data_IF_223019973501
#
_entry.id   IF_223019973501
#
_cell.length_a   1.000
_cell.length_b   1.000
_cell.length_c   1.000
_cell.angle_alpha   90.00
_cell.angle_beta   90.00
_cell.angle_gamma   90.00
#
_symmetry.space_group_name_H-M   'P 1'
#
loop_
_entity.id
_entity.type
_entity.pdbx_description
1 polymer ?
#
# COMPACT_ATOMS: atom_id res chain seq x y z
N UNK A 1 -4.06 -8.97 3.85
CA UNK A 1 -3.22 -10.24 3.83
C UNK A 1 -1.52 -9.86 3.54
N UNK A 2 -1.43 -9.47 2.98
CA UNK A 2 -0.01 -9.05 3.04
C UNK A 2 0.36 -7.61 3.71
N UNK A 3 -0.59 -6.83 3.46
CA UNK A 3 -0.48 -5.25 4.23
C UNK A 3 -0.74 -5.65 6.23
N UNK A 4 -1.35 -6.73 6.47
CA UNK A 4 -1.63 -6.74 7.69
C UNK A 4 -0.21 -7.69 8.33
N UNK A 5 0.48 -8.52 7.78
CA UNK A 5 0.93 -9.40 8.11
C UNK A 5 2.95 -8.77 8.55
N UNK A 6 3.01 -8.02 7.52
CA UNK A 6 4.67 -7.24 7.17
C UNK A 6 4.02 -5.86 7.03
N UNK A 7 3.44 -5.11 7.66
CA UNK A 7 3.49 -3.46 7.94
C UNK A 7 3.13 -3.68 9.05
N UNK A 8 4.43 -2.75 9.47
CA UNK A 8 4.25 -2.41 11.39
C UNK A 8 3.28 -1.74 11.86
N UNK A 9 2.06 -1.11 10.67
CA UNK A 9 1.23 -0.74 11.56
C UNK A 9 -0.19 -1.71 12.02
N UNK A 10 -0.02 -2.50 11.03
CA UNK A 10 -1.48 -3.66 10.66
C UNK A 10 -0.94 -4.45 11.60
N UNK A 11 0.34 -4.69 12.03
CA UNK A 11 0.59 -5.91 13.44
C UNK A 11 0.01 -5.71 14.39
N UNK A 12 -0.48 -4.28 14.99
CA UNK A 12 -1.05 -4.05 15.86
C UNK A 12 -2.80 -4.02 16.01
N UNK A 13 -3.32 -4.03 15.11
CA UNK A 13 -4.77 -5.47 14.40
C UNK A 13 -4.72 -7.05 15.19
N UNK A 14 -3.48 -7.06 15.14
CA UNK A 14 -3.64 -8.75 15.82
C UNK A 14 -3.52 -8.55 17.24
N UNK A 15 -2.61 -8.05 17.65
CA UNK A 15 -2.29 -7.87 19.03
C UNK A 15 -3.61 -7.21 19.88
N UNK A 16 -4.48 -6.29 19.22
CA UNK A 16 -6.02 -6.16 19.61
C UNK A 16 -7.05 -6.99 19.52
N UNK A 17 -7.34 -7.77 18.65
CA UNK A 17 -7.91 -8.53 18.38
C UNK A 17 -7.48 -9.77 19.14
N UNK A 18 -6.44 -10.32 19.32
CA UNK A 18 -5.98 -11.50 20.86
C UNK A 18 -6.02 -10.84 21.85
N UNK A 19 -5.80 -10.34 22.35
CA UNK A 19 -5.89 -9.72 23.47
C UNK A 19 -7.65 -9.68 23.76
N UNK A 20 -8.28 -8.82 23.00
CA UNK A 20 -9.56 -9.16 22.94
C UNK A 20 -10.47 -10.34 23.10
N UNK A 21 -10.23 -11.22 22.19
CA UNK A 21 -10.58 -12.58 22.40
C UNK A 21 -10.27 -13.45 23.37
N UNK A 22 -9.02 -13.14 23.63
CA UNK A 22 -8.60 -13.61 25.17
C UNK A 22 -9.51 -13.23 26.61
N UNK A 23 -9.59 -11.93 26.20
CA UNK A 23 -10.26 -11.53 27.54
C UNK A 23 -11.60 -11.96 27.67
N UNK A 24 -12.77 -12.02 26.33
CA UNK A 24 -14.08 -12.44 25.71
C UNK A 24 -14.06 -13.88 26.44
N UNK A 25 -13.24 -14.70 26.35
CA UNK A 25 -12.66 -16.00 26.24
C UNK A 25 -12.79 -16.37 27.94
N UNK A 26 -11.83 -15.59 28.72
CA UNK A 26 -12.28 -15.70 29.52
C UNK A 26 -13.25 -14.80 30.47
N UNK A 27 -13.88 -14.06 30.43
CA UNK A 27 -14.93 -13.88 30.72
C UNK A 27 -16.65 -14.57 30.91
N UNK A 28 -16.10 -15.32 29.74
CA UNK A 28 -17.05 -16.61 29.20
C UNK A 28 -16.73 -17.83 30.62
N UNK A 29 -16.06 -17.71 31.17
CA UNK A 29 -15.60 -18.93 32.12
C UNK A 29 -16.44 -17.93 33.68
N UNK A 30 -16.45 -17.45 33.52
CA UNK A 30 -17.31 -16.78 34.51
C UNK A 30 -16.44 -16.42 36.44
N UNK A 31 -15.00 -16.79 36.52
CA UNK A 31 -14.40 -16.77 37.82
C UNK A 31 -14.03 -15.29 37.93
N UNK A 32 -14.14 -15.21 39.31
CA UNK A 32 -13.62 -13.65 39.41
C UNK A 32 -12.00 -13.46 39.48
N UNK A 33 -11.21 -14.15 39.51
CA UNK A 33 -9.46 -14.23 38.87
C UNK A 33 -9.91 -14.38 37.55
N UNK A 34 -10.25 -14.33 36.68
CA UNK A 34 -10.87 -14.53 35.01
C UNK A 34 -11.03 -12.93 35.01
N UNK A 35 -11.75 -12.41 35.73
CA UNK A 35 -11.99 -10.87 35.28
C UNK A 35 -10.82 -9.92 35.75
N UNK A 36 -9.82 -10.01 35.81
CA UNK A 36 -8.10 -9.64 36.35
C UNK A 36 -7.57 -9.89 34.99
N UNK A 37 -7.42 -11.03 34.93
CA UNK A 37 -6.90 -11.17 33.16
C UNK A 37 -7.45 -10.93 32.44
N UNK A 38 -8.69 -10.81 32.51
CA UNK A 38 -9.78 -10.18 31.13
C UNK A 38 -9.68 -8.48 30.78
N UNK A 39 -9.24 -8.17 31.78
CA UNK A 39 -9.00 -6.78 32.20
C UNK A 39 -7.81 -6.47 31.55
N UNK A 40 -6.74 -7.16 32.33
CA UNK A 40 -5.20 -7.20 31.90
C UNK A 40 -5.06 -7.30 29.94
N UNK A 41 -6.11 -8.63 29.58
CA UNK A 41 -5.86 -8.38 28.01
C UNK A 41 -6.40 -7.27 27.53
N UNK A 42 -7.58 -6.37 27.75
CA UNK A 42 -7.66 -5.72 27.44
C UNK A 42 -7.46 -4.48 27.21
N UNK A 43 -6.67 -3.88 28.62
CA UNK A 43 -5.66 -2.49 28.21
C UNK A 43 -4.49 -3.27 27.57
N UNK A 44 -3.81 -4.55 27.88
CA UNK A 44 -2.67 -5.20 26.46
C UNK A 44 -3.07 -5.00 24.80
N UNK A 45 -5.06 -5.30 24.63
CA UNK A 45 -5.20 -5.37 23.25
C UNK A 45 -5.35 -2.89 22.97
N UNK A 46 -5.34 -2.73 23.89
CA UNK A 46 -5.56 -1.50 23.79
C UNK A 46 -4.26 -0.96 23.68
N UNK A 47 -3.19 -1.07 23.94
CA UNK A 47 -1.92 -0.83 23.86
C UNK A 47 -1.08 -1.26 22.31
N UNK A 48 -1.92 -1.91 21.36
CA UNK A 48 -1.83 -2.42 20.57
C UNK A 48 -2.78 -1.46 19.81
N UNK A 49 -3.49 -1.27 19.67
CA UNK A 49 -4.50 -0.47 18.75
C UNK A 49 -6.10 0.31 19.57
N UNK A 50 -5.93 0.90 18.94
CA UNK A 50 -7.67 1.37 19.37
C UNK A 50 -8.87 0.63 19.03
N UNK A 51 -8.53 -0.61 18.42
CA UNK A 51 -9.44 -1.68 17.89
C UNK A 51 -9.86 -2.13 18.65
N UNK A 52 -9.20 -2.04 20.16
CA UNK A 52 -9.95 -2.68 21.36
C UNK A 52 -10.79 -2.12 21.68
N UNK A 53 -11.09 -0.38 21.48
CA UNK A 53 -12.19 -0.27 22.26
C UNK A 53 -13.80 -0.83 21.97
N UNK A 54 -13.87 -1.54 20.15
CA UNK A 54 -15.24 -2.77 20.27
C UNK A 54 -14.73 -4.01 21.31
N UNK A 55 -13.85 -4.20 21.51
CA UNK A 55 -13.42 -5.68 22.44
C UNK A 55 -14.17 -5.32 23.61
N UNK A 56 -13.67 -3.96 24.15
CA UNK A 56 -14.08 -3.06 25.68
C UNK A 56 -15.88 -2.75 25.81
N UNK A 57 -16.46 -3.24 24.66
CA UNK A 57 -17.93 -2.86 24.31
C UNK A 57 -18.28 -4.11 24.52
N UNK A 58 -17.55 -5.40 23.86
CA UNK A 58 -18.26 -6.86 23.93
C UNK A 58 -18.00 -7.20 25.29
N UNK A 59 -17.15 -6.64 25.66
CA UNK A 59 -17.08 -7.14 27.91
C UNK A 59 -18.29 -6.59 28.07
N UNK A 60 -18.63 -5.32 28.27
CA UNK A 60 -19.85 -4.69 28.63
C UNK A 60 -20.48 -5.27 28.35
N UNK A 61 -21.07 -5.40 26.52
CA UNK A 61 -22.15 -6.22 26.48
C UNK A 61 -22.32 -7.62 27.24
N UNK A 62 -21.68 -8.27 27.29
CA UNK A 62 -21.26 -9.71 28.18
C UNK A 62 -21.62 -9.28 29.65
N UNK A 63 -21.20 -8.86 30.03
CA UNK A 63 -21.53 -8.84 31.34
C UNK A 63 -22.37 -8.22 31.86
N UNK A 64 -23.45 -7.62 31.05
CA UNK A 64 -25.07 -7.08 31.21
C UNK A 64 -25.86 -8.47 30.56
N UNK A 65 -25.45 -8.46 30.04
CA UNK A 65 -26.49 -10.28 29.12
C UNK A 65 -25.66 -11.51 29.53
N UNK A 66 -25.05 -12.03 30.36
CA UNK A 66 -24.70 -13.15 30.45
C UNK A 66 -25.36 -14.29 30.41
N UNK A 67 -26.23 -14.54 30.61
CA UNK A 67 -27.56 -15.35 30.77
C UNK A 67 -28.83 -15.29 29.60
N UNK A 68 -28.62 -14.24 28.79
CA UNK A 68 -29.46 -13.67 27.46
C UNK A 68 -29.77 -12.56 27.22
N UNK A 69 -30.81 -11.85 26.95
CA UNK A 69 -31.33 -10.96 26.40
C UNK A 69 -31.84 -9.95 28.23
N UNK A 70 -32.01 -10.70 28.84
CA UNK A 70 -32.22 -9.99 30.46
C UNK A 70 -30.96 -9.19 30.74
N UNK A 71 -30.73 -7.81 31.06
CA UNK A 71 -29.69 -7.52 31.96
C UNK A 71 -29.62 -7.28 33.47
N UNK A 72 -28.47 -7.87 33.47
CA UNK A 72 -27.91 -8.00 35.20
C UNK A 72 -27.38 -6.92 35.53
N UNK A 73 -27.61 -5.79 36.14
CA UNK A 73 -27.51 -4.44 36.33
C UNK A 73 -26.72 -4.88 37.91
N UNK A 74 -26.89 -5.81 38.59
CA UNK A 74 -25.76 -6.05 39.60
C UNK A 74 -24.71 -6.30 39.54
N UNK A 75 -24.55 -7.32 38.44
CA UNK A 75 -23.18 -8.53 38.12
C UNK A 75 -22.22 -7.12 37.13
N UNK A 76 -22.94 -6.03 36.58
CA UNK A 76 -22.46 -5.36 35.32
C UNK A 76 -21.77 -4.75 36.28
N UNK A 77 -22.56 -3.92 37.35
CA UNK A 77 -21.39 -2.66 37.93
C UNK A 77 -20.67 -3.19 38.73
N UNK A 78 -20.60 -4.18 39.90
CA UNK A 78 -19.56 -5.07 40.38
C UNK A 78 -18.24 -5.08 39.28
N UNK A 79 -18.26 -5.42 37.88
CA UNK A 79 -17.46 -6.21 36.77
C UNK A 79 -17.31 -5.10 36.69
N UNK A 80 -17.78 -3.64 36.24
CA UNK A 80 -17.91 -2.58 35.46
C UNK A 80 -16.31 -2.07 35.15
N UNK A 81 -15.62 -2.23 35.88
CA UNK A 81 -13.93 -2.12 36.34
C UNK A 81 -13.66 -2.60 35.18
N UNK A 82 -13.82 -3.86 34.53
CA UNK A 82 -13.04 -4.43 33.32
C UNK A 82 -13.08 -4.33 32.06
N UNK A 83 -14.14 -3.38 31.59
CA UNK A 83 -13.70 -2.62 30.69
C UNK A 83 -13.57 -0.55 31.00
N UNK A 84 -13.79 -0.48 32.15
CA UNK A 84 -14.06 0.92 32.73
C UNK A 84 -12.36 1.40 32.73
N UNK A 85 -11.79 0.02 33.32
CA UNK A 85 -10.11 0.29 33.27
C UNK A 85 -9.19 0.86 31.94
N UNK A 86 -9.20 0.05 31.30
CA UNK A 86 -8.83 0.04 29.57
C UNK A 86 -9.62 1.31 28.96
N UNK A 87 -11.27 1.59 29.50
CA UNK A 87 -11.61 3.04 28.76
C UNK A 87 -11.01 4.16 29.16
N UNK A 88 -10.68 4.33 30.31
CA UNK A 88 -9.85 5.37 31.24
C UNK A 88 -8.36 5.26 30.75
N UNK A 89 -7.59 4.44 30.47
CA UNK A 89 -6.30 4.58 29.93
C UNK A 89 -6.51 5.15 28.46
N UNK A 90 -7.54 5.09 27.74
CA UNK A 90 -7.81 5.32 26.46
C UNK A 90 -7.83 6.84 26.57
N UNK A 91 -8.82 7.46 27.63
CA UNK A 91 -9.34 8.64 27.94
C UNK A 91 -7.87 9.74 27.97
N UNK A 92 -7.04 8.89 29.26
CA UNK A 92 -5.82 9.23 29.57
C UNK A 92 -4.72 9.91 28.12
N UNK A 93 -4.19 8.79 27.57
CA UNK A 93 -3.69 8.77 25.92
C UNK A 93 -4.67 9.99 24.91
N UNK A 94 -5.98 9.66 25.11
CA UNK A 94 -6.50 10.81 24.10
C UNK A 94 -6.51 12.62 24.62
N UNK A 95 -6.53 12.54 25.95
CA UNK A 95 -6.49 14.08 26.43
C UNK A 95 -4.81 14.09 26.74
N UNK A 96 -4.10 13.57 26.45
CA UNK A 96 -2.48 13.80 26.06
C UNK A 96 -2.03 14.02 24.69
N UNK A 97 -2.49 12.99 24.10
CA UNK A 97 -1.99 13.20 22.72
C UNK A 97 -2.63 12.88 21.41
N UNK A 98 -3.88 12.00 22.12
CA UNK A 98 -4.97 11.34 20.29
C UNK A 98 -5.59 12.66 19.87
N UNK A 99 -6.36 13.47 21.10
CA UNK A 99 -6.77 14.31 20.36
C UNK A 99 -6.37 15.72 19.32
N UNK A 100 -5.00 15.17 19.27
CA UNK A 100 -4.16 15.93 17.97
C UNK A 100 -4.06 14.67 16.70
N UNK A 101 -4.77 14.21 16.76
CA UNK A 101 -4.31 13.24 15.42
C UNK A 101 -5.72 13.72 14.45
N UNK A 102 -5.58 13.28 13.24
CA UNK A 102 -6.83 13.74 12.39
C UNK A 102 -7.92 13.03 12.85
N UNK A 103 -9.16 14.05 12.44
CA UNK A 103 -10.91 13.38 12.89
C UNK A 103 -11.34 14.00 12.07
N UNK A 104 -11.96 13.10 11.49
CA UNK A 104 -13.52 13.44 10.29
C UNK A 104 -14.66 13.38 10.91
N UNK A 105 -14.51 13.23 11.79
CA UNK A 105 -16.22 12.82 12.62
C UNK A 105 -16.98 14.39 12.19
N UNK A 106 -18.59 13.97 11.32
CA UNK A 106 -18.73 14.59 11.10
C UNK A 106 -20.80 14.19 11.22
N UNK A 107 -20.92 15.81 11.09
CA UNK A 107 -22.82 15.36 10.71
C UNK A 107 -22.86 14.63 9.51
N UNK A 108 -22.23 14.77 8.35
CA UNK A 108 -22.24 14.02 6.93
C UNK A 108 -21.79 13.08 7.38
N UNK A 109 -20.75 12.64 8.19
CA UNK A 109 -20.54 11.18 8.11
C UNK A 109 -21.49 10.40 8.69
N UNK A 110 -22.09 10.67 9.96
CA UNK A 110 -23.21 10.22 10.58
C UNK A 110 -24.13 9.48 9.62
N UNK A 111 -24.86 10.43 8.54
CA UNK A 111 -26.18 10.20 7.77
C UNK A 111 -25.65 8.85 7.12
N UNK A 112 -24.74 9.14 6.61
CA UNK A 112 -24.36 7.92 5.88
C UNK A 112 -23.90 6.50 6.42
N UNK A 113 -23.49 6.88 7.38
CA UNK A 113 -22.70 5.66 8.61
C UNK A 113 -24.16 4.23 8.09
N UNK A 114 -25.11 4.32 8.00
CA UNK A 114 -25.93 3.15 7.97
C UNK A 114 -25.67 2.40 6.60
N UNK A 115 -25.38 3.40 5.45
CA UNK A 115 -24.91 2.81 4.23
C UNK A 115 -23.48 1.99 4.09
N UNK A 116 -22.67 2.91 5.17
CA UNK A 116 -20.82 1.97 5.74
C UNK A 116 -21.44 0.70 5.69
N UNK A 117 -22.27 1.16 7.12
CA UNK A 117 -22.05 -0.22 7.70
C UNK A 117 -22.32 -1.45 7.27
N UNK A 118 -23.48 -1.28 6.39
CA UNK A 118 -24.35 -2.43 5.45
C UNK A 118 -23.49 -3.00 4.57
N UNK A 119 -22.32 -1.92 3.71
CA UNK A 119 -21.23 -2.03 2.83
C UNK A 119 -20.32 -2.65 3.55
N UNK A 120 -19.88 -2.80 4.51
CA UNK A 120 -18.67 -3.24 5.41
C UNK A 120 -19.42 -4.76 5.38
N UNK A 121 -20.11 -5.18 6.12
CA UNK A 121 -21.13 -6.27 6.19
C UNK A 121 -20.71 -7.06 4.38
N UNK A 122 -21.56 -6.58 3.55
CA UNK A 122 -21.46 -7.09 2.48
C UNK A 122 -20.27 -7.41 1.90
N UNK A 123 -19.28 -6.34 2.16
CA UNK A 123 -17.45 -6.56 1.67
C UNK A 123 -17.16 -8.14 2.31
N UNK A 124 -17.37 -7.26 3.73
CA UNK A 124 -16.90 -8.88 4.67
C UNK A 124 -17.20 -10.26 4.23
N UNK A 125 -18.17 -10.22 4.05
CA UNK A 125 -19.05 -11.52 3.60
C UNK A 125 -17.97 -11.86 2.29
N UNK A 126 -18.08 -11.20 1.28
CA UNK A 126 -17.22 -11.48 0.30
C UNK A 126 -15.31 -11.89 0.62
N UNK A 127 -14.94 -10.87 1.03
CA UNK A 127 -14.15 -10.90 1.52
C UNK A 127 -13.69 -12.89 2.35
N UNK A 128 -14.31 -12.92 3.38
CA UNK A 128 -14.23 -14.14 3.70
C UNK A 128 -14.45 -15.59 3.03
N UNK A 129 -15.47 -15.23 1.72
CA UNK A 129 -15.24 -16.34 1.19
C UNK A 129 -14.17 -16.21 -0.26
N UNK A 130 -13.72 -15.11 -0.22
CA UNK A 130 -12.80 -14.77 -1.42
C UNK A 130 -13.60 -14.54 -2.63
N UNK A 131 -14.70 -14.26 -2.66
CA UNK A 131 -15.63 -13.62 -3.90
C UNK A 131 -15.32 -11.70 -4.17
N UNK A 132 -14.39 -11.47 -3.22
CA UNK A 132 -13.72 -10.04 -3.45
C UNK A 132 -13.27 -9.39 -4.91
N UNK A 133 -13.96 -8.60 -6.02
CA UNK A 133 -13.21 -8.50 -7.38
C UNK A 133 -12.01 -8.58 -7.52
N UNK A 134 -11.74 -9.62 -8.51
CA UNK A 134 -10.48 -10.10 -8.79
C UNK A 134 -9.89 -9.10 -9.85
N UNK A 135 -10.76 -8.44 -10.39
CA UNK A 135 -10.26 -7.52 -11.11
C UNK A 135 -10.53 -5.84 -11.08
N UNK A 136 -11.53 -5.37 -10.18
CA UNK A 136 -11.33 -4.16 -9.71
C UNK A 136 -12.72 -3.53 -8.57
N UNK A 137 -11.85 -3.30 -7.40
CA UNK A 137 -12.46 -3.17 -5.87
C UNK A 137 -13.12 -1.92 -6.52
N UNK A 138 -14.72 -1.68 -6.04
CA UNK A 138 -15.75 -0.70 -6.45
C UNK A 138 -16.05 -0.31 -4.78
N UNK A 139 -15.51 0.69 -4.33
CA UNK A 139 -15.71 1.65 -3.42
C UNK A 139 -17.61 1.80 -3.47
N UNK A 140 -18.45 1.60 -4.36
CA UNK A 140 -19.88 1.94 -4.18
C UNK A 140 -21.02 1.22 -3.18
N UNK A 141 -21.51 2.00 -2.53
CA UNK A 141 -21.98 1.76 -1.86
C UNK A 141 -23.00 0.28 -1.96
N UNK A 142 -23.61 -0.02 -3.53
CA UNK A 142 -23.95 -0.72 -3.93
C UNK A 142 -23.31 -1.90 -3.16
N UNK A 143 -22.65 -2.08 -2.01
CA UNK A 143 -22.25 -3.26 -1.12
C UNK A 143 -23.16 -3.55 0.09
N UNK A 144 -24.30 -2.46 0.31
CA UNK A 144 -25.07 -2.39 1.12
C UNK A 144 -26.41 -3.08 0.81
N UNK A 145 -26.48 -3.63 -0.19
CA UNK A 145 -27.59 -4.73 -0.78
C UNK A 145 -27.31 -6.22 -0.19
N UNK A 146 -26.02 -6.83 -0.97
CA UNK A 146 -25.88 -7.95 0.00
C UNK A 146 -25.62 -7.68 1.47
N UNK A 147 -24.86 -6.76 2.42
CA UNK A 147 -24.86 -6.62 3.70
C UNK A 147 -26.41 -6.46 4.25
N UNK A 148 -27.63 -6.12 3.33
CA UNK A 148 -28.96 -5.51 3.94
C UNK A 148 -29.64 -7.04 3.91
N UNK A 149 -29.42 -8.19 3.00
CA UNK A 149 -29.56 -9.45 3.23
C UNK A 149 -28.86 -10.25 3.86
N UNK A 150 -27.75 -10.25 4.05
CA UNK A 150 -27.08 -11.15 5.46
C UNK A 150 -27.59 -10.59 6.74
N UNK A 151 -27.68 -8.84 7.03
CA UNK A 151 -28.50 -8.94 8.50
C UNK A 151 -29.47 -9.58 8.19
N UNK A 152 -30.47 -9.16 7.27
CA UNK A 152 -31.92 -9.74 7.47
C UNK A 152 -32.04 -11.02 7.54
N UNK A 153 -31.13 -11.97 6.49
CA UNK A 153 -31.02 -13.11 6.72
C UNK A 153 -30.63 -13.45 8.94
N UNK A 154 -29.80 -13.23 9.10
CA UNK A 154 -29.32 -12.96 10.44
C UNK A 154 -30.36 -13.00 11.57
N UNK A 155 -31.31 -11.86 11.45
CA UNK A 155 -33.00 -11.24 11.64
C UNK A 155 -33.47 -12.36 11.66
N UNK A 156 -33.88 -13.22 10.70
CA UNK A 156 -34.75 -13.79 10.08
C UNK A 156 -34.63 -15.42 11.09
N UNK A 157 -32.64 -15.64 11.27
CA UNK A 157 -32.79 -16.72 12.00
C UNK A 157 -32.61 -16.88 13.49
N UNK A 158 -32.68 -15.39 13.65
CA UNK A 158 -32.94 -15.29 15.44
C UNK A 158 -34.20 -15.07 15.44
N UNK A 159 -35.17 -14.87 14.96
CA UNK A 159 -36.45 -14.48 14.92
C UNK A 159 -36.80 -16.15 14.63
N UNK A 160 -36.70 -17.06 14.07
CA UNK A 160 -36.96 -18.05 14.14
C UNK A 160 -36.31 -19.46 14.99
N UNK A 161 -35.91 -18.55 16.01
CA UNK A 161 -34.47 -19.35 16.71
C UNK A 161 -36.05 -18.88 18.27
N UNK A 162 -36.46 -17.91 18.24
CA UNK A 162 -37.30 -17.16 19.39
C UNK A 162 -35.94 -16.71 20.33
N UNK A 163 -35.14 -16.94 20.47
CA UNK A 163 -33.91 -16.69 21.67
C UNK A 163 -32.57 -15.56 20.73
N UNK A 164 -32.34 -15.08 21.72
CA UNK A 164 -30.69 -14.30 21.02
C UNK A 164 -30.00 -14.80 22.21
N UNK A 165 -28.86 -15.11 21.66
CA UNK A 165 -27.93 -15.68 22.39
C UNK A 165 -26.81 -15.32 22.59
N UNK A 166 -26.45 -14.31 24.02
CA UNK A 166 -25.05 -13.84 24.56
C UNK A 166 -24.14 -13.57 23.71
N UNK A 167 -23.57 -14.45 23.38
CA UNK A 167 -22.62 -14.93 21.70
C UNK A 167 -22.75 -13.74 20.88
N UNK A 168 -24.36 -13.76 20.01
CA UNK A 168 -24.47 -12.81 19.31
C UNK A 168 -24.54 -11.74 19.43
N UNK A 169 -24.99 -10.81 21.01
CA UNK A 169 -25.23 -10.02 21.36
C UNK A 169 -23.62 -9.20 21.37
N UNK A 170 -22.54 -9.78 21.99
CA UNK A 170 -21.20 -9.60 21.62
C UNK A 170 -20.74 -9.78 20.62
N UNK A 171 -20.75 -10.40 19.47
CA UNK A 171 -20.51 -10.50 18.59
C UNK A 171 -21.10 -9.52 17.69
N UNK A 172 -22.19 -8.77 17.71
CA UNK A 172 -23.12 -7.57 17.05
C UNK A 172 -22.55 -6.59 17.69
N UNK A 173 -22.28 -6.29 19.02
CA UNK A 173 -21.50 -5.09 19.63
C UNK A 173 -20.27 -4.71 19.26
N UNK A 174 -19.44 -5.74 19.30
CA UNK A 174 -18.13 -5.63 18.69
C UNK A 174 -17.91 -5.27 16.94
N UNK A 175 -18.99 -6.03 16.20
CA UNK A 175 -19.14 -5.46 14.36
C UNK A 175 -19.42 -4.35 14.52
N UNK A 176 -20.28 -4.37 14.70
CA UNK A 176 -21.27 -3.26 14.68
C UNK A 176 -20.70 -1.56 15.37
N UNK A 177 -20.30 -1.52 16.21
CA UNK A 177 -19.21 -0.49 17.28
C UNK A 177 -18.10 -0.19 16.09
N UNK A 178 -17.49 -0.98 15.67
CA UNK A 178 -16.40 -0.95 14.78
C UNK A 178 -16.78 -0.17 13.46
N UNK A 179 -17.77 -0.78 12.81
CA UNK A 179 -17.92 -0.10 11.47
C UNK A 179 -18.72 1.12 11.95
N UNK A 180 -19.30 1.56 12.54
CA UNK A 180 -20.12 2.61 13.25
C UNK A 180 -18.86 3.96 13.15
N UNK A 181 -17.76 3.34 13.85
CA UNK A 181 -16.65 3.93 14.44
C UNK A 181 -16.11 4.61 13.10
N UNK A 182 -16.19 3.53 12.20
CA UNK A 182 -15.23 3.99 11.30
C UNK A 182 -15.58 4.49 10.32
N UNK A 183 -17.12 3.83 9.82
CA UNK A 183 -18.23 5.17 9.12
C UNK A 183 -18.47 6.62 9.34
N UNK A 184 -18.38 6.19 11.09
CA UNK A 184 -18.19 8.03 11.60
C UNK A 184 -16.86 8.84 11.05
N UNK A 185 -16.00 8.60 11.00
CA UNK A 185 -14.38 8.43 11.33
C UNK A 185 -14.09 8.29 9.80
N UNK A 186 -15.15 8.51 8.79
CA UNK A 186 -14.20 8.20 7.23
C UNK A 186 -13.52 8.99 6.84
N UNK A 187 -12.76 9.07 6.15
CA UNK A 187 -12.02 9.91 5.33
C UNK A 187 -11.05 9.07 4.31
N UNK A 188 -11.01 10.21 2.84
CA UNK A 188 -11.15 9.55 1.31
C UNK A 188 -9.65 9.09 1.50
N UNK A 189 -9.70 7.99 1.13
CA UNK A 189 -8.32 6.56 1.21
C UNK A 189 -8.50 5.00 2.20
N UNK A 190 -9.77 5.80 3.43
CA UNK A 190 -10.06 4.78 4.55
C UNK A 190 -11.44 4.61 3.91
N UNK A 191 -12.15 4.12 2.91
CA UNK A 191 -13.18 3.03 2.86
C UNK A 191 -13.30 2.42 3.56
N UNK A 192 -14.48 1.19 3.37
CA UNK A 192 -14.74 -0.12 4.21
C UNK A 192 -13.85 -1.40 3.53
N UNK A 193 -13.77 -1.13 1.92
CA UNK A 193 -13.03 -1.36 1.13
C UNK A 193 -11.58 -2.02 1.50
N UNK A 194 -10.90 -0.87 2.19
CA UNK A 194 -9.33 -0.64 2.54
C UNK A 194 -9.13 -1.84 3.21
N UNK A 195 -7.41 -2.44 3.28
CA UNK A 195 -7.12 -3.38 3.36
C UNK A 195 -7.02 -3.41 4.81
N UNK A 196 -6.50 -2.10 5.51
CA UNK A 196 -6.72 -2.26 7.14
C UNK A 196 -7.64 -2.59 7.87
N UNK A 197 -9.37 -2.29 7.05
CA UNK A 197 -10.70 -2.55 7.64
C UNK A 197 -11.12 -4.44 7.25
N UNK A 198 -10.44 -4.73 6.38
CA UNK A 198 -11.17 -6.34 6.32
C UNK A 198 -10.91 -7.43 7.23
N UNK A 199 -9.23 -7.18 7.76
CA UNK A 199 -9.23 -8.49 8.77
C UNK A 199 -9.83 -8.53 10.23
N UNK A 200 -10.20 -7.00 10.43
CA UNK A 200 -11.01 -6.93 11.72
C UNK A 200 -12.81 -7.04 11.45
N UNK A 201 -13.05 -6.67 10.15
CA UNK A 201 -14.37 -6.95 9.66
C UNK A 201 -14.72 -8.22 9.28
N UNK A 202 -13.69 -9.40 8.91
CA UNK A 202 -13.86 -10.88 8.89
C UNK A 202 -13.77 -11.51 10.08
N UNK A 203 -13.08 -11.19 10.75
CA UNK A 203 -13.31 -11.55 12.60
C UNK A 203 -14.42 -11.29 12.94
N UNK A 204 -15.00 -10.11 12.87
CA UNK A 204 -16.28 -9.64 13.85
C UNK A 204 -17.17 -10.43 13.04
N UNK A 205 -17.62 -10.33 11.92
CA UNK A 205 -18.52 -11.45 11.30
C UNK A 205 -18.43 -12.50 11.66
N UNK A 206 -17.51 -13.47 11.82
CA UNK A 206 -17.37 -14.75 12.25
C UNK A 206 -17.93 -14.89 13.42
N UNK A 207 -17.51 -14.50 14.57
CA UNK A 207 -17.88 -13.64 15.75
C UNK A 207 -19.22 -13.54 15.66
N UNK A 208 -20.34 -12.79 14.81
CA UNK A 208 -21.75 -12.64 14.93
C UNK A 208 -22.37 -13.77 14.01
N UNK A 209 -21.34 -14.72 13.38
CA UNK A 209 -22.32 -15.82 12.73
C UNK A 209 -21.85 -16.55 13.92
N UNK A 210 -20.81 -17.37 14.63
CA UNK A 210 -20.61 -17.87 15.39
C UNK A 210 -21.31 -17.97 16.53
N UNK A 211 -21.86 -16.69 16.95
CA UNK A 211 -23.03 -16.16 18.14
C UNK A 211 -24.22 -16.57 17.47
N UNK A 212 -24.68 -16.05 16.73
CA UNK A 212 -26.23 -16.20 15.98
C UNK A 212 -26.58 -18.13 15.84
N UNK A 213 -25.12 -18.47 15.54
CA UNK A 213 -25.71 -20.63 15.29
C UNK A 213 -25.12 -21.20 16.61
N UNK A 214 -25.06 -20.10 17.71
CA UNK A 214 -24.34 -20.63 18.96
C UNK A 214 -25.31 -22.03 20.07
N UNK A 215 -24.91 -22.90 20.19
CA UNK A 215 -25.88 -23.92 20.24
C UNK A 215 -26.38 -25.27 19.74
N UNK A 216 -26.12 -24.47 18.36
CA UNK A 216 -26.55 -25.43 17.49
C UNK A 216 -25.63 -26.60 17.01
N UNK A 217 -25.91 -27.76 17.05
CA UNK A 217 -25.37 -29.15 16.65
C UNK A 217 -25.57 -29.27 15.12
N UNK A 218 -24.58 -28.83 13.86
CA UNK A 218 -24.93 -29.20 12.59
C UNK A 218 -25.06 -30.98 12.70
N UNK A 219 -26.12 -31.36 11.62
CA UNK A 219 -25.83 -32.73 11.01
C UNK A 219 -24.66 -33.05 10.19
N UNK A 220 -24.30 -34.14 9.98
CA UNK A 220 -23.23 -34.67 9.23
C UNK A 220 -23.56 -34.20 7.96
N UNK A 221 -24.16 -34.09 7.08
CA UNK A 221 -24.76 -33.28 5.89
C UNK A 221 -24.21 -32.16 5.89
N UNK A 222 -24.93 -31.95 6.54
CA UNK A 222 -23.87 -29.82 6.73
C UNK A 222 -23.01 -29.89 7.50
N UNK A 223 -22.08 -30.64 7.96
CA UNK A 223 -20.94 -30.36 7.77
C UNK A 223 -20.34 -30.23 7.34
N UNK A 224 -20.52 -31.68 6.58
CA UNK A 224 -20.10 -31.98 4.60
C UNK A 224 -19.95 -30.65 3.46
N UNK A 225 -21.39 -29.76 4.08
CA UNK A 225 -21.78 -28.82 2.94
C UNK A 225 -20.74 -27.72 3.62
N UNK A 226 -20.42 -27.34 5.03
CA UNK A 226 -19.46 -25.92 5.51
C UNK A 226 -18.46 -26.50 5.18
N UNK A 227 -18.09 -27.50 5.21
CA UNK A 227 -16.30 -28.16 4.86
C UNK A 227 -16.35 -27.78 3.42
N UNK A 228 -16.97 -27.90 2.43
CA UNK A 228 -16.94 -27.63 1.28
C UNK A 228 -16.68 -26.30 0.97
N UNK A 229 -17.68 -25.25 1.17
CA UNK A 229 -18.02 -23.98 1.47
C UNK A 229 -16.20 -23.86 2.05
N UNK A 230 -16.01 -23.72 2.71
CA UNK A 230 -14.88 -23.18 3.58
C UNK A 230 -13.68 -23.90 2.47
N UNK A 231 -13.64 -25.02 2.42
CA UNK A 231 -12.58 -25.43 1.66
C UNK A 231 -12.57 -24.74 -0.45
N UNK A 232 -13.70 -24.16 -0.43
CA UNK A 232 -13.62 -23.16 -1.86
C UNK A 232 -13.49 -22.14 -1.59
N UNK A 233 -14.12 -21.65 -0.21
CA UNK A 233 -13.42 -20.11 -0.12
C UNK A 233 -11.50 -20.08 0.06
N UNK A 234 -11.00 -21.53 1.04
CA UNK A 234 -9.79 -21.10 0.88
C UNK A 234 -9.22 -21.48 -0.47
N UNK A 235 -9.59 -22.17 -1.38
CA UNK A 235 -8.98 -22.33 -2.49
C UNK A 235 -9.43 -20.58 -3.25
N UNK A 236 -10.50 -20.18 -3.66
CA UNK A 236 -10.41 -18.94 -4.08
C UNK A 236 -9.75 -17.75 -3.38
N UNK A 237 -9.26 -17.86 -2.04
CA UNK A 237 -8.19 -16.67 -1.48
C UNK A 237 -7.82 -16.94 -1.35
N UNK A 238 -6.47 -18.43 -2.19
CA UNK A 238 -5.26 -19.03 -2.44
C UNK A 238 -4.86 -18.11 -3.62
N UNK A 239 -5.64 -18.65 -4.51
CA UNK A 239 -5.83 -18.50 -5.99
C UNK A 239 -5.58 -17.01 -6.44
N UNK A 240 -6.33 -15.83 -5.52
CA UNK A 240 -6.50 -14.38 -5.56
C UNK A 240 -5.00 -13.81 -4.84
N UNK A 241 -4.55 -14.74 -3.88
CA UNK A 241 -3.35 -14.54 -2.71
C UNK A 241 -2.64 -14.14 -4.05
N UNK A 242 -1.96 -15.47 -4.82
CA UNK A 242 -0.89 -16.43 -5.93
C UNK A 242 -0.94 -15.02 -7.26
N UNK A 243 -2.65 -14.50 -7.79
CA UNK A 243 -3.10 -13.43 -8.70
C UNK A 243 -2.35 -12.54 -8.06
N UNK A 244 -2.55 -11.52 -6.75
CA UNK A 244 -2.30 -10.43 -6.35
C UNK A 244 -0.70 -10.31 -6.53
N UNK A 245 -0.51 -11.28 -5.80
CA UNK A 245 1.41 -11.51 -5.82
C UNK A 245 2.42 -11.15 -7.10
N UNK A 246 1.62 -12.24 -8.22
CA UNK A 246 2.32 -12.12 -9.23
C UNK A 246 2.02 -11.00 -10.17
N UNK A 247 0.57 -10.08 -10.55
CA UNK A 247 0.14 -9.08 -11.38
C UNK A 247 -0.05 -7.89 -10.61
N UNK A 248 0.11 -8.37 -9.44
CA UNK A 248 0.30 -6.35 -8.74
C UNK A 248 1.76 -5.98 -8.13
N UNK A 249 1.78 -7.03 -7.00
CA UNK A 249 2.79 -6.50 -5.96
C UNK A 249 4.16 -7.12 -6.21
N UNK A 250 4.71 -7.67 -6.95
CA UNK A 250 5.85 -8.16 -8.01
C UNK A 250 6.44 -7.07 -9.27
N UNK A 251 5.10 -6.41 -9.33
CA UNK A 251 5.33 -5.15 -10.49
C UNK A 251 5.40 -4.03 -9.64
N UNK A 252 5.05 -4.10 -8.45
CA UNK A 252 5.52 -2.69 -7.51
C UNK A 252 6.70 -2.70 -7.36
N UNK A 253 7.10 -3.99 -6.43
CA UNK A 253 8.47 -4.19 -6.06
C UNK A 253 9.66 -4.25 -7.70
N UNK A 254 9.08 -4.65 -8.58
CA UNK A 254 10.18 -4.04 -9.33
C UNK A 254 10.64 -3.16 -10.35
N UNK A 255 9.61 -2.28 -10.08
CA UNK A 255 9.17 -0.77 -10.35
C UNK A 255 9.98 -0.17 -9.32
N UNK A 256 10.25 -0.19 -8.22
CA UNK A 256 10.43 0.61 -6.87
C UNK A 256 11.94 0.25 -6.85
N UNK A 257 12.57 -1.23 -6.81
CA UNK A 257 13.78 -1.16 -7.27
C UNK A 257 14.24 -1.01 -8.41
N UNK A 258 14.04 -0.78 -9.38
CA UNK A 258 14.32 0.18 -10.69
C UNK A 258 14.44 1.47 -10.19
N UNK A 259 13.57 2.26 -9.53
CA UNK A 259 13.95 3.46 -8.90
C UNK A 259 15.20 3.67 -8.29
N UNK A 260 15.17 2.83 -7.14
CA UNK A 260 16.80 2.91 -6.49
C UNK A 260 17.62 2.54 -6.95
N UNK A 261 17.96 1.73 -7.99
CA UNK A 261 18.63 1.73 -9.25
C UNK A 261 19.41 2.63 -9.85
N UNK A 262 18.54 3.30 -10.08
CA UNK A 262 19.05 5.10 -10.35
C UNK A 262 20.03 5.70 -9.47
N UNK A 263 19.60 5.44 -8.06
CA UNK A 263 20.49 6.10 -6.96
C UNK A 263 22.15 5.67 -7.00
N UNK A 264 21.99 4.12 -7.15
CA UNK A 264 23.35 3.25 -6.99
C UNK A 264 23.99 3.35 -8.39
N UNK A 265 23.83 3.54 -9.40
CA UNK A 265 23.84 3.77 -11.24
C UNK A 265 24.83 5.59 -11.22
N UNK A 266 24.09 6.33 -10.11
CA UNK A 266 23.90 7.85 -10.41
C UNK A 266 25.20 8.45 -9.10
N UNK A 267 25.41 7.19 -7.98
CA UNK A 267 25.71 7.82 -6.68
C UNK A 267 26.50 8.57 -6.67
N UNK A 268 27.78 8.35 -7.69
CA UNK A 268 29.11 9.50 -7.82
C UNK A 268 28.55 10.93 -7.91
N UNK A 269 27.36 11.15 -8.82
CA UNK A 269 26.77 12.47 -8.98
C UNK A 269 25.37 12.86 -8.93
N UNK A 270 24.50 12.17 -8.35
CA UNK A 270 23.49 12.17 -8.13
C UNK A 270 23.17 13.62 -6.75
N UNK A 271 22.66 14.20 -7.44
CA UNK A 271 22.35 15.57 -6.20
C UNK A 271 21.52 14.86 -5.12
N UNK A 272 22.22 14.88 -3.78
CA UNK A 272 21.16 14.46 -2.50
C UNK A 272 20.17 15.15 -2.12
N UNK A 273 19.67 15.83 -2.83
CA UNK A 273 18.13 16.13 -2.73
C UNK A 273 17.25 14.95 -3.83
N UNK A 274 17.76 14.79 -5.14
CA UNK A 274 17.16 14.04 -5.73
C UNK A 274 16.32 13.20 -5.80
N UNK A 275 15.00 13.24 -5.71
CA UNK A 275 13.58 12.20 -4.96
C UNK A 275 13.16 11.23 -6.53
N UNK A 276 13.23 10.28 -6.34
CA UNK A 276 12.53 9.04 -7.10
C UNK A 276 11.04 8.96 -5.74
N UNK A 277 10.08 8.49 -7.00
CA UNK A 277 8.90 7.51 -7.09
C UNK A 277 9.66 6.24 -6.23
N UNK A 278 8.64 5.91 -4.94
CA UNK A 278 8.32 4.82 -4.61
C UNK A 278 6.86 4.29 -3.97
N UNK A 279 6.72 3.17 -3.74
CA UNK A 279 5.15 2.92 -3.36
C UNK A 279 4.36 2.39 -4.64
N UNK A 280 3.16 1.72 -4.69
CA UNK A 280 1.94 1.69 -5.25
C UNK A 280 2.08 2.60 -6.75
N UNK A 281 1.72 3.90 -6.30
CA UNK A 281 1.28 4.96 -7.16
C UNK A 281 2.74 6.54 -7.08
N UNK A 282 3.71 5.77 -6.34
CA UNK A 282 5.24 6.99 -6.51
C UNK A 282 4.72 7.99 -5.72
N UNK A 283 3.91 7.69 -4.15
CA UNK A 283 3.13 8.61 -3.61
C UNK A 283 4.39 8.64 -2.68
N UNK A 284 5.01 8.09 -1.91
CA UNK A 284 6.63 7.89 -1.16
C UNK A 284 7.52 8.64 -2.14
N UNK A 285 8.23 9.71 -1.87
CA UNK A 285 9.34 10.29 -2.13
C UNK A 285 10.70 9.81 -1.20
N UNK A 286 11.17 9.34 -2.22
CA UNK A 286 13.11 8.74 -1.56
C UNK A 286 13.60 9.65 -1.91
N UNK A 287 14.46 10.77 -1.20
CA UNK A 287 15.78 11.36 -1.77
C UNK A 287 17.15 10.60 -1.69
N UNK A 288 17.99 10.99 -2.36
CA UNK A 288 19.56 10.24 -2.62
C UNK A 288 20.14 10.17 -1.10
N UNK A 289 20.26 11.35 -0.43
CA UNK A 289 20.67 11.36 0.82
C UNK A 289 20.39 10.18 1.75
N UNK A 290 18.94 10.13 1.83
CA UNK A 290 18.50 8.97 2.55
C UNK A 290 18.14 8.00 2.26
N UNK A 291 18.41 7.28 0.97
CA UNK A 291 18.97 6.40 0.75
C UNK A 291 20.54 5.83 0.70
N UNK A 292 21.20 6.52 0.68
CA UNK A 292 22.83 6.21 0.38
C UNK A 292 23.08 6.00 2.09
N UNK A 293 22.58 6.92 3.00
CA UNK A 293 22.38 6.59 4.64
C UNK A 293 21.76 5.26 4.84
N UNK A 294 21.19 5.06 4.14
CA UNK A 294 19.84 3.58 4.51
C UNK A 294 21.10 2.54 4.08
N UNK A 295 21.45 2.11 2.56
CA UNK A 295 21.95 1.02 2.05
C UNK A 295 23.59 0.55 2.44
N UNK A 296 24.32 1.97 3.23
CA UNK A 296 25.66 1.79 3.69
C UNK A 296 25.34 1.00 4.93
N UNK A 297 24.23 1.08 5.89
CA UNK A 297 23.74 0.31 6.98
C UNK A 297 23.12 -0.90 6.77
N UNK A 298 22.35 -1.31 5.52
CA UNK A 298 21.36 -2.57 5.74
C UNK A 298 21.87 -3.44 3.70
N UNK A 299 22.69 -2.41 3.60
CA UNK A 299 23.00 -3.06 2.11
C UNK A 299 21.78 -2.39 1.06
N UNK A 300 22.40 -2.55 -0.39
CA UNK A 300 21.22 -2.32 -1.32
C UNK A 300 20.40 -2.95 -2.20
N UNK A 301 19.21 -2.74 -2.14
CA UNK A 301 18.09 -3.42 -2.14
C UNK A 301 17.69 -3.33 -3.95
N UNK A 302 18.62 -2.16 -4.60
CA UNK A 302 18.32 -1.98 -6.04
C UNK A 302 18.77 -3.37 -7.13
N UNK A 303 18.20 -3.43 -8.15
CA UNK A 303 19.13 -4.11 -8.97
C UNK A 303 20.21 -4.06 -9.32
N UNK A 304 20.93 -5.31 -9.63
CA UNK A 304 22.23 -4.69 -10.01
C UNK A 304 21.89 -4.93 -11.80
N UNK A 305 23.16 -4.56 -12.54
CA UNK A 305 22.86 -3.73 -13.98
C UNK A 305 22.11 -4.91 -14.91
N UNK A 306 22.15 -6.09 -14.25
CA UNK A 306 22.15 -7.89 -15.13
C UNK A 306 20.78 -8.08 -15.26
N UNK A 307 20.18 -7.38 -13.71
CA UNK A 307 18.92 -7.53 -13.68
C UNK A 307 17.99 -6.21 -14.37
N UNK A 308 18.78 -5.46 -14.38
CA UNK A 308 18.16 -4.24 -15.03
C UNK A 308 18.04 -4.80 -16.62
N UNK A 309 18.93 -5.08 -17.23
CA UNK A 309 18.93 -5.19 -18.66
C UNK A 309 17.93 -6.84 -18.86
N UNK A 310 17.54 -7.43 -17.79
CA UNK A 310 16.36 -8.61 -17.76
C UNK A 310 15.20 -7.67 -17.73
N UNK A 311 15.03 -6.39 -16.88
CA UNK A 311 14.15 -6.02 -16.55
C UNK A 311 12.54 -5.77 -17.80
N UNK A 312 11.53 -5.52 -17.55
CA UNK A 312 10.07 -5.12 -18.72
C UNK A 312 10.82 -3.86 -19.40
N UNK A 313 10.76 -3.88 -20.94
CA UNK A 313 10.71 -2.99 -21.57
C UNK A 313 10.07 -1.82 -20.57
N UNK A 314 9.42 -1.64 -20.41
CA UNK A 314 8.96 -0.55 -19.17
C UNK A 314 9.49 0.24 -18.10
N UNK A 315 10.31 -1.21 -17.65
CA UNK A 315 10.76 -0.74 -16.58
C UNK A 315 12.74 -0.29 -17.15
N UNK A 316 12.97 -0.45 -18.13
CA UNK A 316 13.95 -0.16 -18.92
C UNK A 316 13.87 1.04 -18.81
N UNK A 317 12.98 1.58 -19.34
CA UNK A 317 12.72 2.88 -20.48
C UNK A 317 12.48 3.92 -18.69
N UNK A 318 12.00 3.26 -17.87
CA UNK A 318 11.89 4.25 -16.76
C UNK A 318 12.95 4.23 -16.27
N UNK A 319 14.26 3.56 -16.04
CA UNK A 319 15.46 3.89 -15.47
C UNK A 319 16.22 4.35 -16.25
N UNK A 320 16.46 4.57 -17.85
CA UNK A 320 16.82 5.70 -18.81
C UNK A 320 16.18 6.76 -18.12
N UNK A 321 15.02 7.04 -17.67
CA UNK A 321 14.37 8.57 -17.19
C UNK A 321 14.96 9.05 -16.30
N UNK A 322 14.97 8.21 -15.46
CA UNK A 322 15.70 8.13 -13.83
C UNK A 322 16.66 8.46 -14.39
N UNK A 323 17.95 7.75 -14.88
CA UNK A 323 19.12 8.17 -15.00
C UNK A 323 19.71 9.33 -15.18
N UNK A 324 18.71 10.05 -16.71
CA UNK A 324 18.97 11.24 -17.05
C UNK A 324 18.46 12.62 -15.98
N UNK A 325 17.83 12.32 -15.30
CA UNK A 325 17.05 13.39 -14.54
C UNK A 325 18.20 13.03 -13.16
N UNK A 326 18.70 12.05 -12.97
CA UNK A 326 19.51 11.76 -11.97
C UNK A 326 20.97 12.26 -12.03
N UNK A 327 21.09 11.53 -13.05
CA UNK A 327 23.06 12.44 -13.33
C UNK A 327 22.73 13.60 -14.24
N UNK A 328 23.86 14.53 -13.74
CA UNK A 328 23.97 16.08 -14.12
C UNK A 328 24.29 16.36 -15.96
N UNK A 329 23.57 15.64 -16.79
CA UNK A 329 23.42 15.13 -17.98
C UNK A 329 22.97 16.61 -18.76
N UNK A 330 23.64 17.50 -19.39
CA UNK A 330 23.83 19.17 -19.56
C UNK A 330 24.13 19.25 -20.93
N UNK A 331 23.40 20.48 -21.56
CA UNK A 331 24.23 20.95 -22.54
C UNK A 331 25.28 22.07 -21.98
N UNK A 332 26.12 22.07 -22.74
CA UNK A 332 27.17 23.02 -22.01
C UNK A 332 27.80 24.26 -23.31
N UNK A 333 27.93 25.19 -23.49
CA UNK A 333 27.89 26.27 -24.36
C UNK A 333 29.32 25.73 -25.49
N UNK A 334 28.70 25.50 -27.25
CA UNK A 334 29.73 24.84 -27.84
C UNK A 334 31.16 25.31 -27.52
N UNK A 335 31.51 26.75 -27.36
CA UNK A 335 33.10 27.59 -27.18
C UNK A 335 33.28 26.81 -26.31
N UNK A 336 33.12 26.32 -25.37
CA UNK A 336 33.61 25.69 -24.34
C UNK A 336 34.17 24.10 -24.39
N UNK A 337 33.70 23.57 -26.28
CA UNK A 337 33.75 22.09 -26.47
C UNK A 337 34.97 22.34 -27.89
N UNK A 338 35.31 21.34 -27.69
CA UNK A 338 36.39 21.55 -28.90
C UNK A 338 36.22 19.88 -30.08
N UNK A 339 35.38 19.92 -30.73
CA UNK A 339 35.42 18.44 -31.41
C UNK A 339 36.40 18.09 -32.18
N UNK A 340 36.18 16.37 -32.18
CA UNK A 340 37.49 15.47 -32.67
C UNK A 340 36.62 15.30 -34.28
N UNK A 341 36.91 16.23 -34.98
CA UNK A 341 36.39 16.16 -36.55
C UNK A 341 36.38 14.54 -36.95
N UNK A 342 37.71 13.98 -36.83
CA UNK A 342 37.40 12.99 -37.20
C UNK A 342 36.60 11.76 -37.34
N UNK A 343 35.79 11.90 -35.86
CA UNK A 343 35.56 10.89 -35.52
C UNK A 343 33.71 10.98 -35.32
N UNK A 344 33.15 12.16 -35.94
CA UNK A 344 32.15 12.73 -35.89
C UNK A 344 30.84 11.51 -37.24
N UNK A 345 29.90 11.46 -36.24
CA UNK A 345 28.85 10.99 -37.41
C UNK A 345 27.10 11.42 -37.56
N UNK A 346 27.22 11.38 -38.71
CA UNK A 346 25.62 11.89 -39.03
C UNK A 346 24.37 11.08 -38.82
N UNK A 347 23.85 11.64 -38.22
CA UNK A 347 22.23 11.01 -37.38
C UNK A 347 20.93 11.15 -38.39
N UNK A 348 20.07 10.94 -38.68
CA UNK A 348 18.63 11.64 -39.11
C UNK A 348 17.94 11.55 -37.95
N UNK A 349 17.67 12.45 -37.91
CA UNK A 349 16.50 13.30 -37.01
C UNK A 349 15.01 12.13 -37.30
N UNK A 350 14.12 11.98 -36.55
CA UNK A 350 12.90 10.83 -37.25
C UNK A 350 12.51 10.83 -35.58
N UNK A 351 10.56 10.62 -36.05
CA UNK A 351 9.68 10.74 -35.04
C UNK A 351 10.09 9.98 -33.56
N UNK A 352 10.41 8.72 -34.52
CA UNK A 352 10.86 7.83 -33.10
C UNK A 352 12.28 8.00 -32.43
N UNK A 353 12.87 8.99 -32.85
CA UNK A 353 14.75 8.63 -32.80
C UNK A 353 14.93 7.15 -32.52
N UNK A 354 14.99 6.50 -33.82
CA UNK A 354 15.38 5.43 -34.05
C UNK A 354 16.65 4.80 -34.51
N UNK A 355 17.10 5.85 -35.22
CA UNK A 355 18.80 6.38 -35.64
C UNK A 355 19.50 6.30 -34.15
N UNK A 356 20.05 5.39 -33.50
CA UNK A 356 20.78 5.46 -32.88
C UNK A 356 22.55 5.26 -32.87
N UNK A 357 23.43 6.10 -32.19
CA UNK A 357 24.28 5.56 -31.99
C UNK A 357 25.07 5.84 -30.67
N UNK A 358 26.02 4.68 -30.18
CA UNK A 358 26.90 4.73 -29.06
C UNK A 358 27.33 5.89 -28.86
N UNK A 359 27.26 6.34 -27.76
CA UNK A 359 28.07 7.50 -26.84
C UNK A 359 29.07 6.41 -25.56
N UNK A 360 30.22 7.24 -25.49
CA UNK A 360 30.76 6.80 -24.17
C UNK A 360 30.60 7.90 -22.98
N UNK A 361 30.56 8.04 -21.89
CA UNK A 361 30.39 9.33 -20.97
C UNK A 361 31.48 10.28 -21.46
N UNK A 362 31.44 11.54 -21.15
CA UNK A 362 32.50 12.41 -21.32
C UNK A 362 31.70 13.68 -22.27
N UNK A 363 32.27 14.13 -23.25
CA UNK A 363 31.94 15.81 -23.73
C UNK A 363 31.88 15.12 -25.15
N UNK A 364 30.51 15.68 -25.59
CA UNK A 364 30.23 15.58 -27.41
C UNK A 364 29.58 16.97 -27.55
N UNK A 365 30.14 16.90 -29.14
CA UNK A 365 29.83 18.20 -29.69
C UNK A 365 28.25 17.71 -30.18
N UNK A 366 27.41 18.44 -30.56
CA UNK A 366 25.75 18.48 -31.77
C UNK A 366 25.65 19.46 -31.81
N UNK A 367 25.51 19.18 -33.66
CA UNK A 367 24.91 20.23 -34.19
C UNK A 367 23.91 19.55 -34.99
N UNK A 368 22.36 20.25 -35.23
CA UNK A 368 21.30 19.80 -35.91
C UNK A 368 21.10 21.04 -37.12
N UNK A 369 20.70 20.38 -38.12
CA UNK A 369 19.83 21.15 -39.35
C UNK A 369 18.83 21.82 -38.53
N UNK A 370 17.89 21.14 -38.13
CA UNK A 370 16.45 21.60 -37.48
C UNK A 370 16.50 21.70 -35.58
N UNK A 371 15.15 22.13 -35.36
CA UNK A 371 14.86 21.76 -33.97
C UNK A 371 15.07 20.31 -33.85
N UNK A 372 15.58 19.43 -32.83
CA UNK A 372 15.41 18.21 -32.61
C UNK A 372 15.73 18.08 -30.88
N UNK A 373 14.91 17.07 -30.14
CA UNK A 373 14.94 16.69 -29.20
C UNK A 373 15.86 15.56 -29.17
N UNK A 374 16.71 15.44 -27.87
CA UNK A 374 17.73 14.49 -27.96
C UNK A 374 17.42 13.47 -26.98
N UNK A 375 16.96 12.05 -27.24
CA UNK A 375 16.93 11.09 -26.62
C UNK A 375 18.24 10.52 -26.40
N UNK A 376 17.91 9.56 -24.94
CA UNK A 376 19.31 8.82 -24.32
C UNK A 376 18.53 7.18 -23.72
N UNK A 377 19.33 6.36 -24.47
CA UNK A 377 19.03 5.03 -23.86
C UNK A 377 20.09 4.31 -23.20
N UNK A 378 20.29 3.66 -22.50
CA UNK A 378 21.35 2.49 -21.84
C UNK A 378 20.66 1.33 -21.86
N UNK A 379 19.34 0.97 -21.15
CA UNK A 379 19.00 0.03 -20.81
C UNK A 379 17.64 -0.25 -21.83
N UNK A 380 16.51 0.87 -21.85
CA UNK A 380 16.00 0.59 -23.18
C UNK A 380 16.12 0.79 -24.16
N UNK A 381 14.74 -0.25 -24.91
CA UNK A 381 15.11 -0.82 -26.35
C UNK A 381 14.51 0.81 -26.90
N UNK A 382 13.25 1.21 -26.57
CA UNK A 382 12.60 1.94 -27.01
C UNK A 382 12.82 3.45 -27.59
N UNK A 383 11.68 4.34 -27.32
CA UNK A 383 12.61 6.14 -28.14
C UNK A 383 13.59 6.55 -27.35
N UNK A 384 13.72 6.67 -26.14
CA UNK A 384 14.84 6.47 -25.10
C UNK A 384 14.05 8.00 -24.20
N UNK A 385 15.02 8.04 -23.28
CA UNK A 385 14.43 9.29 -22.38
C UNK A 385 14.63 10.69 -22.91
N UNK A 386 13.63 11.50 -22.84
CA UNK A 386 13.89 12.62 -23.45
C UNK A 386 15.07 13.39 -21.85
N UNK A 387 15.62 14.05 -22.57
CA UNK A 387 17.37 14.56 -22.22
C UNK A 387 16.60 16.13 -22.06
N UNK A 388 17.15 16.66 -23.71
CA UNK A 388 17.80 18.17 -23.97
C UNK A 388 17.05 18.57 -25.40
N UNK A 389 16.94 19.60 -25.83
CA UNK A 389 16.64 20.15 -26.89
C UNK A 389 18.11 20.37 -27.98
N UNK A 390 18.32 20.75 -28.99
CA UNK A 390 19.65 20.94 -29.73
C UNK A 390 18.55 22.21 -30.99
N UNK A 391 18.93 23.01 -30.86
CA UNK A 391 18.18 24.15 -31.95
C UNK A 391 18.97 23.90 -33.16
N UNK A 392 18.35 24.57 -34.09
CA UNK A 392 18.67 24.61 -35.64
C UNK A 392 19.77 25.62 -35.79
N UNK A 393 20.91 24.96 -35.89
CA UNK A 393 22.09 25.77 -36.57
C UNK A 393 23.09 26.40 -35.49
N UNK A 394 22.57 26.46 -34.18
CA UNK A 394 22.79 26.61 -32.96
C UNK A 394 23.86 25.22 -32.58
N UNK A 395 24.86 25.12 -32.24
CA UNK A 395 25.90 23.66 -32.09
C UNK A 395 26.00 24.09 -30.45
N UNK A 396 25.64 22.62 -29.55
CA UNK A 396 26.04 22.67 -28.41
C UNK A 396 27.10 21.65 -27.94
N UNK A 397 27.72 22.07 -26.87
CA UNK A 397 28.01 20.73 -26.16
C UNK A 397 27.39 20.30 -25.15
N UNK A 398 27.29 18.77 -25.31
CA UNK A 398 26.58 17.95 -24.06
C UNK A 398 27.08 17.22 -23.74
N UNK A 399 27.29 17.20 -22.18
CA UNK A 399 28.13 16.09 -21.60
C UNK A 399 27.36 14.91 -20.36
N UNK A 400 27.64 14.02 -20.49
CA UNK A 400 26.97 12.86 -19.95
C UNK A 400 27.94 12.16 -18.68
N UNK A 401 28.12 12.84 -17.79
CA UNK A 401 29.12 12.48 -16.46
C UNK A 401 29.61 10.38 -16.62
N UNK A 402 30.52 9.67 -16.22
CA UNK A 402 30.54 9.30 -15.99
C UNK A 402 30.01 8.55 -14.48
N UNK A 403 29.20 7.41 -14.19
CA UNK A 403 28.63 6.77 -13.18
C UNK A 403 29.05 5.11 -13.49
N UNK A 404 28.21 5.14 -11.90
CA UNK A 404 28.92 3.47 -11.83
C UNK A 404 28.30 2.43 -12.70
N UNK A 405 28.14 2.80 -14.06
CA UNK A 405 27.79 1.49 -14.86
C UNK A 405 28.94 1.51 -16.15
N UNK A 406 29.05 0.06 -16.18
CA UNK A 406 30.01 -0.35 -17.16
C UNK A 406 29.40 -0.43 -18.61
N UNK A 407 27.50 0.06 -19.28
CA UNK A 407 27.08 -0.52 -20.02
C UNK A 407 26.80 1.19 -20.91
N UNK A 408 27.20 1.13 -22.11
CA UNK A 408 27.49 2.57 -22.72
C UNK A 408 26.05 3.53 -23.22
N UNK A 409 25.81 4.56 -23.08
CA UNK A 409 25.11 5.20 -23.59
C UNK A 409 24.50 5.24 -25.05
N UNK A 410 23.13 5.10 -25.35
CA UNK A 410 23.20 5.23 -26.98
C UNK A 410 22.15 6.45 -26.82
N UNK A 411 22.58 7.47 -27.87
CA UNK A 411 22.12 8.82 -28.19
C UNK A 411 21.07 8.81 -29.68
N UNK A 412 20.11 9.30 -29.57
CA UNK A 412 19.32 9.45 -30.25
C UNK A 412 18.36 10.79 -30.82
N UNK A 413 18.00 10.94 -31.77
CA UNK A 413 17.39 12.65 -32.34
C UNK A 413 15.76 12.33 -32.40
N UNK A 414 15.15 12.89 -32.17
CA UNK A 414 13.50 13.07 -32.04
C UNK A 414 13.49 14.65 -33.08
N UNK A 415 12.68 14.36 -34.29
CA UNK A 415 12.60 15.10 -34.57
C UNK A 415 12.75 15.40 -36.61
N UNK A 416 13.04 16.22 -37.32
CA UNK A 416 13.58 15.92 -38.99
C UNK A 416 14.75 16.45 -38.69
N UNK A 417 15.10 16.09 -40.09
CA UNK A 417 16.92 16.77 -40.60
C UNK A 417 18.23 16.29 -40.04
N UNK A 418 19.02 16.48 -40.45
CA UNK A 418 20.64 15.88 -40.23
C UNK A 418 21.19 16.18 -38.46
N UNK A 419 21.55 15.63 -38.03
CA UNK A 419 22.58 15.59 -36.90
C UNK A 419 23.81 15.36 -36.74
N UNK A 420 25.08 16.42 -36.83
CA UNK A 420 25.94 15.87 -36.37
C UNK A 420 26.77 15.46 -35.35
N UNK A 421 27.11 14.35 -34.80
CA UNK A 421 27.48 14.18 -33.34
C UNK A 421 28.86 13.88 -33.29
N UNK A 422 29.98 14.39 -32.52
CA UNK A 422 31.19 14.13 -32.48
C UNK A 422 31.72 14.13 -31.14
N UNK A 423 32.46 13.02 -30.88
CA UNK A 423 33.47 13.39 -29.67
C UNK A 423 33.87 14.89 -29.15
N UNK A 424 34.35 15.38 -28.29
CA UNK A 424 35.13 16.20 -27.90
C UNK A 424 35.60 16.45 -26.65
N UNK A 425 36.50 17.34 -26.78
CA UNK A 425 37.44 17.50 -25.26
C UNK A 425 37.15 19.15 -24.90
N UNK A 426 37.33 19.43 -23.48
CA UNK A 426 36.94 20.54 -22.96
C UNK A 426 37.99 21.86 -23.56
N UNK A 427 38.07 22.52 -23.86
CA UNK A 427 38.39 24.26 -24.25
C UNK A 427 39.51 24.55 -23.37
N UNK A 428 40.62 23.77 -23.06
CA UNK A 428 41.42 24.28 -22.06
C UNK A 428 41.74 25.73 -21.65
N UNK A 429 41.47 26.44 -22.58
CA UNK A 429 41.77 27.91 -22.36
C UNK A 429 40.38 28.90 -21.77
N UNK A 430 38.82 27.88 -21.63
CA UNK A 430 37.66 28.79 -21.81
C UNK A 430 37.68 28.01 -20.08
N UNK A 431 38.32 27.25 -19.22
CA UNK A 431 38.18 26.98 -18.11
C UNK A 431 39.04 27.56 -17.28
N UNK A 432 39.37 29.30 -17.62
CA UNK A 432 40.08 29.42 -16.94
C UNK A 432 39.18 31.05 -16.04
#
# INVERSE_FOLDING_TARGET
>A
AAADLIWAFQIGYFGSVAGGLGALLLLRRGNSGDSVWACLLLVLALLFSSLAIPFALGAAVWLLFPNGPRPEWNGFFRRSWVFLVPAGVYVIWWLGWGHLAENSMSVHNAVRDPLYVLSAIGYAASVLVGAFPIRAITESFAWALPGLLITAGLGYLLHRRGRVPPEFLVGAAIGVSFWVLSGLNFIPGREFVSSRYQYPSVVMLLMILGGAFAGYRPAPRTVRVIAAVAIFAIVLNAATLVFAFHDRYKKYEQKNLISFSAFDLARRTVSPDFEVGAGVDDSARVDAASYFKAIDRYGSPALSEAQAEEASDENRDRLDQLLVLGLPVQPVPATRVIPIRDRCRELAANSEASGKIRIDPGLSWISAEKDVLIRLNRFGTGRGAAAWSASAGKPIGYRIPRDNSDLPWHIGFQGAGRVTVCPARADSQSLR
#
